data_IF_886445379784
#
_entry.id   IF_886445379784
#
_cell.length_a   1.000
_cell.length_b   1.000
_cell.length_c   1.000
_cell.angle_alpha   90.00
_cell.angle_beta   90.00
_cell.angle_gamma   90.00
#
_symmetry.space_group_name_H-M   'P 1'
#
loop_
_entity.id
_entity.type
_entity.pdbx_description
1 polymer ?
#
# COMPACT_ATOMS: atom_id res chain seq x y z
N UNK A 1 48.43 14.50 -17.30
CA UNK A 1 47.55 14.05 -16.17
C UNK A 1 46.03 13.26 -16.96
N UNK A 2 45.37 14.71 -17.32
CA UNK A 2 44.19 14.58 -18.31
C UNK A 2 43.94 13.70 -19.19
N UNK A 3 44.32 13.04 -19.86
CA UNK A 3 44.76 11.90 -20.73
C UNK A 3 44.14 10.57 -19.97
N UNK A 4 44.36 10.32 -19.03
CA UNK A 4 43.80 9.08 -17.88
C UNK A 4 42.62 9.30 -17.54
N UNK A 5 42.75 10.76 -17.22
CA UNK A 5 40.72 11.11 -16.58
C UNK A 5 40.24 11.22 -17.39
N UNK A 6 40.27 11.79 -19.07
CA UNK A 6 39.59 11.65 -20.02
C UNK A 6 39.34 10.02 -20.43
N UNK A 7 39.94 8.94 -20.60
CA UNK A 7 40.18 7.70 -21.10
C UNK A 7 39.01 6.98 -19.91
N UNK A 8 39.54 7.44 -18.91
CA UNK A 8 38.57 7.01 -17.88
C UNK A 8 37.11 7.49 -17.64
N UNK A 9 37.33 8.19 -17.63
CA UNK A 9 35.75 9.28 -17.57
C UNK A 9 34.68 8.82 -19.04
N UNK A 10 35.33 8.47 -20.20
CA UNK A 10 34.80 7.94 -21.15
C UNK A 10 34.37 6.80 -21.16
N UNK A 11 35.03 5.62 -20.27
CA UNK A 11 35.46 4.27 -20.42
C UNK A 11 34.03 4.05 -19.53
N UNK A 12 34.05 4.53 -18.44
CA UNK A 12 33.04 4.71 -17.39
C UNK A 12 31.84 5.31 -17.94
N UNK A 13 31.59 6.42 -18.73
CA UNK A 13 30.31 7.03 -19.18
C UNK A 13 29.93 5.83 -20.07
N UNK A 14 30.73 5.32 -21.40
CA UNK A 14 30.25 4.00 -22.19
C UNK A 14 29.71 2.83 -21.54
N UNK A 15 30.14 2.25 -20.65
CA UNK A 15 30.40 0.72 -20.63
C UNK A 15 29.18 0.95 -19.34
N UNK A 16 29.20 1.91 -18.68
CA UNK A 16 28.23 1.69 -17.57
C UNK A 16 26.67 2.54 -18.13
N UNK A 17 27.07 3.42 -18.69
CA UNK A 17 25.85 4.08 -19.69
C UNK A 17 24.97 2.58 -20.13
N UNK A 18 25.44 2.11 -21.09
CA UNK A 18 25.15 0.98 -22.02
C UNK A 18 24.75 0.13 -21.15
N UNK A 19 25.38 -0.83 -20.11
CA UNK A 19 25.24 -1.66 -18.96
C UNK A 19 24.27 -1.37 -18.25
N UNK A 20 24.17 -0.52 -17.40
CA UNK A 20 23.27 0.09 -16.30
C UNK A 20 21.64 0.23 -17.42
N UNK A 21 21.53 0.71 -18.46
CA UNK A 21 20.20 0.93 -19.26
C UNK A 21 19.49 -0.44 -19.79
N UNK A 22 20.35 -1.25 -20.15
CA UNK A 22 20.00 -2.24 -21.04
C UNK A 22 20.06 -3.45 -19.48
N UNK A 23 20.95 -3.33 -19.17
CA UNK A 23 20.85 -4.57 -17.82
C UNK A 23 19.76 -4.40 -16.59
N UNK A 24 19.69 -3.07 -16.35
CA UNK A 24 18.25 -3.02 -15.20
C UNK A 24 17.30 -3.09 -15.86
N UNK A 25 17.06 -2.89 -16.80
CA UNK A 25 15.30 -2.38 -17.53
C UNK A 25 14.69 -4.02 -18.08
N UNK A 26 15.87 -4.72 -18.54
CA UNK A 26 15.44 -6.12 -19.07
C UNK A 26 15.14 -6.99 -17.69
N UNK A 27 14.27 -7.63 -18.08
CA UNK A 27 13.61 -8.48 -17.13
C UNK A 27 14.24 -9.59 -16.70
N UNK A 28 15.56 -9.99 -18.06
CA UNK A 28 16.21 -11.40 -17.82
C UNK A 28 17.97 -10.86 -17.77
N UNK A 29 18.40 -10.09 -17.21
CA UNK A 29 19.40 -9.72 -17.09
C UNK A 29 19.99 -10.22 -16.10
N UNK A 30 21.56 -9.82 -16.05
CA UNK A 30 22.04 -10.65 -14.86
C UNK A 30 21.95 -9.41 -13.94
N UNK A 31 22.16 -8.48 -14.30
CA UNK A 31 22.15 -6.63 -13.36
C UNK A 31 20.55 -7.00 -12.59
N UNK A 32 19.62 -7.33 -13.57
CA UNK A 32 18.18 -7.51 -12.47
C UNK A 32 18.02 -8.54 -11.66
N UNK A 33 18.98 -9.64 -11.53
CA UNK A 33 18.68 -10.87 -10.65
C UNK A 33 19.80 -10.37 -9.60
N UNK A 34 20.63 -9.20 -9.65
CA UNK A 34 21.64 -8.72 -8.26
C UNK A 34 20.45 -8.30 -7.25
N UNK A 35 21.02 -8.78 -6.36
CA UNK A 35 20.02 -8.69 -5.02
C UNK A 35 20.02 -6.84 -4.76
N UNK A 36 19.55 -6.41 -3.74
CA UNK A 36 19.60 -5.31 -3.79
C UNK A 36 20.40 -4.53 -2.94
N UNK A 37 21.05 -5.34 -1.82
CA UNK A 37 22.52 -4.85 -1.49
C UNK A 37 23.60 -5.13 -2.63
N UNK A 38 23.83 -6.02 -3.53
CA UNK A 38 24.67 -5.94 -4.28
C UNK A 38 24.57 -4.30 -5.56
N UNK A 39 23.61 -4.24 -5.50
CA UNK A 39 23.24 -2.90 -6.11
C UNK A 39 23.75 -2.12 -5.36
N UNK A 40 23.48 -1.61 -4.19
CA UNK A 40 24.36 -0.65 -3.34
C UNK A 40 26.44 -0.65 -3.40
N UNK A 41 26.50 -1.98 -3.78
CA UNK A 41 28.18 -2.11 -3.27
C UNK A 41 28.57 -1.50 -4.92
N UNK A 42 27.96 -1.83 -6.26
CA UNK A 42 27.75 -0.93 -7.78
C UNK A 42 28.02 0.03 -7.96
N UNK A 43 27.19 0.66 -6.98
CA UNK A 43 26.49 1.91 -6.67
C UNK A 43 27.71 2.76 -6.27
N UNK A 44 27.94 2.11 -4.74
CA UNK A 44 29.36 2.63 -4.08
C UNK A 44 30.15 3.43 -4.83
N UNK A 45 31.32 1.90 -5.55
CA UNK A 45 31.96 1.78 -6.36
C UNK A 45 32.21 2.46 -7.45
N UNK A 46 31.07 2.58 -8.11
CA UNK A 46 31.11 3.59 -8.84
C UNK A 46 31.06 5.21 -9.14
N UNK A 47 30.65 5.47 -7.90
CA UNK A 47 30.82 6.50 -7.36
C UNK A 47 32.25 7.18 -7.03
N UNK A 48 32.65 6.02 -6.24
CA UNK A 48 34.34 6.55 -5.90
C UNK A 48 35.15 6.68 -7.53
N UNK A 49 35.07 6.47 -8.61
CA UNK A 49 35.78 6.32 -9.69
C UNK A 49 35.20 7.84 -10.13
N UNK A 50 33.99 8.13 -10.78
CA UNK A 50 33.53 9.14 -10.85
C UNK A 50 34.43 10.43 -9.93
N UNK A 51 34.46 10.46 -8.68
CA UNK A 51 34.78 11.32 -8.05
C UNK A 51 36.79 11.63 -7.83
N UNK A 52 36.84 10.31 -8.31
CA UNK A 52 38.88 10.07 -8.88
C UNK A 52 39.05 10.94 -10.11
N UNK A 53 37.91 10.64 -11.23
CA UNK A 53 38.09 11.03 -12.23
C UNK A 53 37.82 12.75 -12.12
N UNK A 54 36.86 13.25 -11.67
CA UNK A 54 36.60 14.37 -11.71
C UNK A 54 37.86 15.12 -11.02
N UNK A 55 38.68 14.81 -9.82
CA UNK A 55 39.79 14.94 -8.56
C UNK A 55 41.38 15.15 -9.77
N UNK A 56 40.74 14.49 -11.18
CA UNK A 56 41.95 14.47 -12.01
C UNK A 56 42.05 15.26 -13.09
N UNK A 57 40.78 15.59 -13.80
CA UNK A 57 40.19 16.18 -14.28
C UNK A 57 40.89 17.77 -13.81
N UNK A 58 40.33 18.26 -12.54
CA UNK A 58 40.65 19.53 -11.95
C UNK A 58 42.58 19.46 -11.84
N UNK A 59 43.25 18.57 -11.61
CA UNK A 59 45.13 18.74 -11.50
C UNK A 59 45.42 18.31 -12.97
N UNK A 60 44.77 18.05 -13.98
CA UNK A 60 44.50 18.10 -15.40
C UNK A 60 44.71 19.55 -16.20
N UNK A 61 43.67 20.09 -15.41
CA UNK A 61 43.82 21.57 -16.14
C UNK A 61 44.41 22.80 -16.72
N UNK A 62 45.74 22.53 -15.29
CA UNK A 62 47.02 23.42 -15.71
C UNK A 62 47.49 22.76 -17.18
N UNK A 63 47.67 21.46 -17.58
CA UNK A 63 48.11 20.82 -18.81
C UNK A 63 47.06 21.19 -20.01
N UNK A 64 46.26 20.56 -20.32
CA UNK A 64 45.53 20.37 -21.19
C UNK A 64 43.65 21.03 -21.10
N UNK A 65 43.57 21.98 -20.50
CA UNK A 65 42.31 22.69 -20.70
C UNK A 65 41.34 21.64 -21.25
N UNK A 66 40.87 22.35 -22.47
CA UNK A 66 40.02 21.27 -23.03
C UNK A 66 39.75 19.78 -22.53
N UNK A 67 40.02 18.85 -22.74
CA UNK A 67 40.20 17.59 -22.14
C UNK A 67 39.82 17.66 -20.84
N UNK A 68 40.75 18.61 -20.01
CA UNK A 68 40.31 18.58 -18.43
C UNK A 68 38.66 18.70 -18.43
N UNK A 69 38.37 19.83 -19.23
CA UNK A 69 36.90 20.60 -19.11
C UNK A 69 35.80 19.12 -19.62
N UNK A 70 36.03 18.18 -20.71
CA UNK A 70 35.14 17.31 -21.24
C UNK A 70 34.98 16.23 -20.08
N UNK A 71 36.29 16.07 -19.30
CA UNK A 71 36.20 14.76 -18.53
C UNK A 71 35.68 15.27 -17.50
N UNK A 72 35.75 16.79 -17.10
CA UNK A 72 34.84 17.25 -15.98
C UNK A 72 33.36 17.14 -16.04
N UNK A 73 32.76 17.17 -16.93
CA UNK A 73 31.95 17.46 -18.06
C UNK A 73 30.85 16.29 -18.11
N UNK A 74 31.88 14.84 -18.72
CA UNK A 74 31.29 13.10 -18.19
C UNK A 74 31.38 13.09 -17.26
N UNK A 75 31.80 13.54 -15.98
CA UNK A 75 31.89 13.10 -14.84
C UNK A 75 30.68 13.60 -13.87
N UNK A 76 30.33 15.01 -14.50
CA UNK A 76 29.50 15.65 -13.28
C UNK A 76 27.22 15.40 -13.84
N UNK A 77 27.90 14.61 -15.46
CA UNK A 77 26.92 14.06 -16.41
C UNK A 77 26.44 12.71 -15.66
N UNK A 78 28.05 11.74 -15.60
CA UNK A 78 27.60 10.67 -14.58
C UNK A 78 26.89 10.60 -13.00
N UNK A 79 27.54 11.71 -12.31
CA UNK A 79 26.69 12.15 -11.34
C UNK A 79 25.46 12.28 -11.07
N UNK A 80 25.00 13.22 -11.65
CA UNK A 80 23.48 13.52 -11.98
C UNK A 80 22.51 12.42 -11.97
N UNK A 81 22.86 11.83 -13.60
CA UNK A 81 22.35 10.43 -13.90
C UNK A 81 22.52 9.67 -12.82
N UNK A 82 23.76 9.20 -12.13
CA UNK A 82 23.62 8.71 -10.75
C UNK A 82 22.59 8.59 -9.38
N UNK A 83 22.49 10.03 -9.14
CA UNK A 83 21.84 10.91 -8.36
C UNK A 83 20.21 10.58 -8.72
N UNK A 84 19.71 10.60 -10.12
CA UNK A 84 18.25 10.23 -10.47
C UNK A 84 18.10 8.64 -10.42
N UNK A 85 18.69 7.82 -10.43
CA UNK A 85 19.00 6.30 -10.37
C UNK A 85 18.30 6.14 -9.01
N UNK A 86 19.16 6.37 -8.03
CA UNK A 86 19.29 6.97 -6.61
C UNK A 86 17.92 6.94 -6.09
N UNK A 87 17.20 7.97 -6.44
CA UNK A 87 15.89 8.56 -6.81
C UNK A 87 14.76 7.67 -6.92
N UNK A 88 15.28 7.11 -8.43
CA UNK A 88 14.08 6.15 -8.69
C UNK A 88 14.33 4.95 -8.31
N UNK A 89 15.48 4.23 -7.28
CA UNK A 89 15.34 3.17 -6.34
C UNK A 89 15.00 3.14 -5.29
N UNK A 90 15.22 4.60 -4.20
CA UNK A 90 14.46 4.50 -3.64
C UNK A 90 12.76 4.11 -3.12
N UNK A 91 12.12 3.36 -2.75
CA UNK A 91 11.13 2.73 -3.01
C UNK A 91 10.97 2.26 -4.26
N UNK A 92 11.14 1.84 -5.05
CA UNK A 92 10.71 1.00 -6.29
C UNK A 92 10.37 -0.51 -5.24
N UNK A 93 9.14 -0.16 -6.03
CA UNK A 93 7.75 -1.64 -5.87
C UNK A 93 7.08 -1.00 -3.70
N UNK A 94 7.64 -0.04 -3.39
CA UNK A 94 6.85 0.23 -2.51
C UNK A 94 5.81 1.03 -2.66
N UNK A 95 4.73 1.43 -2.23
CA UNK A 95 3.07 2.17 -3.00
C UNK A 95 3.66 3.21 -2.36
N UNK A 96 3.48 4.38 -2.83
CA UNK A 96 3.94 6.11 -2.37
C UNK A 96 2.85 6.34 -1.40
N UNK A 97 3.63 6.84 -0.44
CA UNK A 97 1.76 7.19 0.82
C UNK A 97 0.61 7.86 0.05
N UNK A 98 -0.46 7.15 0.69
CA UNK A 98 -1.68 6.85 0.16
C UNK A 98 -2.09 6.08 -0.93
N UNK A 99 -0.76 5.60 -1.98
CA UNK A 99 -1.38 5.07 -2.95
C UNK A 99 -1.77 3.55 -2.79
N UNK A 100 -3.02 3.22 -3.21
CA UNK A 100 -3.40 1.68 -2.98
C UNK A 100 -2.81 0.81 -3.91
N UNK A 101 -2.61 -0.55 -3.46
CA UNK A 101 -2.33 -2.02 -4.75
C UNK A 101 -3.93 -2.28 -4.63
N UNK A 102 -3.72 -2.88 -6.45
CA UNK A 102 -4.30 -3.56 -7.34
C UNK A 102 -4.36 -4.49 -6.93
N UNK A 103 -3.69 -5.34 -6.49
CA UNK A 103 -2.96 -7.09 -6.98
C UNK A 103 -3.09 -7.44 -5.94
N UNK A 104 -3.86 -8.66 -6.14
CA UNK A 104 -4.34 -9.71 -4.35
C UNK A 104 -3.13 -10.57 -4.07
N UNK A 105 -1.93 -10.86 -5.03
CA UNK A 105 -0.83 -11.78 -4.81
C UNK A 105 0.22 -10.75 -4.16
N UNK A 106 0.39 -9.52 -3.88
CA UNK A 106 1.32 -8.74 -3.49
C UNK A 106 0.93 -8.75 -1.70
N UNK A 107 -0.35 -9.43 -1.18
CA UNK A 107 -0.85 -10.06 0.37
C UNK A 107 -0.43 -11.16 0.72
N UNK A 108 -0.07 -10.94 2.28
CA UNK A 108 0.03 -12.17 2.68
C UNK A 108 -1.31 -13.27 2.55
N UNK A 109 -0.36 -14.74 2.43
CA UNK A 109 -1.10 -15.71 1.89
C UNK A 109 -2.73 -16.09 3.00
N UNK A 110 -2.00 -15.56 4.04
CA UNK A 110 -3.54 -15.77 5.16
C UNK A 110 -4.32 -14.55 4.37
N UNK A 111 -4.29 -12.65 4.58
CA UNK A 111 -5.27 -12.44 4.17
C UNK A 111 -6.00 -12.58 3.11
N UNK A 112 -4.99 -13.83 1.60
CA UNK A 112 -5.64 -13.63 0.53
C UNK A 112 -7.05 -15.22 0.63
N UNK A 113 -6.03 -16.03 1.56
CA UNK A 113 -7.40 -17.22 1.85
C UNK A 113 -9.04 -16.48 2.18
N UNK A 114 -8.45 -15.19 3.53
CA UNK A 114 -9.71 -14.88 3.93
C UNK A 114 -10.27 -14.40 2.76
N UNK A 115 -9.75 -13.58 1.62
CA UNK A 115 -10.69 -13.27 1.04
C UNK A 115 -11.52 -13.53 -0.16
N UNK A 116 -10.67 -14.68 -0.28
CA UNK A 116 -11.29 -15.79 -1.11
C UNK A 116 -12.30 -16.71 -0.71
N UNK A 117 -11.98 -16.93 0.85
CA UNK A 117 -13.80 -17.73 1.88
C UNK A 117 -13.93 -16.63 1.83
N UNK A 118 -14.33 -15.26 2.12
CA UNK A 118 -15.63 -14.39 1.95
C UNK A 118 -16.24 -14.67 0.84
N UNK A 119 -15.43 -14.29 -0.22
CA UNK A 119 -15.64 -14.56 -1.30
C UNK A 119 -16.89 -15.64 -2.07
N UNK A 120 -16.49 -17.03 -1.18
CA UNK A 120 -17.31 -18.23 -1.51
C UNK A 120 -18.70 -18.32 -0.94
N UNK A 121 -18.24 -17.72 0.56
CA UNK A 121 -19.37 -17.86 1.11
C UNK A 121 -20.20 -16.65 0.26
N UNK A 122 -19.74 -15.38 0.12
CA UNK A 122 -21.05 -14.63 -0.34
C UNK A 122 -21.60 -14.66 -1.48
N UNK A 123 -21.16 -15.83 -2.19
CA UNK A 123 -21.44 -16.77 -3.90
C UNK A 123 -20.65 -15.47 -4.64
N UNK A 124 -19.55 -14.78 -4.21
CA UNK A 124 -18.97 -13.46 -5.05
C UNK A 124 -18.26 -14.26 -5.96
N UNK A 125 -18.38 -14.82 -7.42
CA UNK A 125 -17.23 -15.11 -8.31
C UNK A 125 -16.11 -14.16 -8.10
N UNK A 126 -15.04 -14.99 -8.27
CA UNK A 126 -13.45 -13.68 -8.39
C UNK A 126 -13.51 -12.95 -8.78
N UNK A 127 -13.98 -12.67 -10.55
CA UNK A 127 -13.83 -11.60 -11.57
C UNK A 127 -15.09 -10.45 -10.88
N UNK A 128 -15.83 -10.73 -10.34
CA UNK A 128 -16.36 -9.16 -9.37
C UNK A 128 -16.07 -9.20 -7.77
N UNK A 129 -14.99 -9.62 -7.45
CA UNK A 129 -14.16 -8.89 -6.30
C UNK A 129 -13.31 -7.98 -7.11
N UNK A 130 -13.53 -6.47 -6.75
CA UNK A 130 -12.53 -5.48 -7.18
C UNK A 130 -11.96 -4.81 -6.25
N UNK A 131 -10.67 -4.49 -6.86
CA UNK A 131 -9.70 -3.91 -5.82
C UNK A 131 -9.68 -2.29 -6.06
N UNK A 132 -10.34 -2.00 -4.63
CA UNK A 132 -10.43 -0.26 -5.11
C UNK A 132 -9.98 0.46 -4.16
N UNK A 133 -10.21 2.03 -4.40
CA UNK A 133 -9.64 3.03 -3.38
C UNK A 133 -10.78 2.83 -2.18
N UNK A 134 -10.67 3.23 -0.70
CA UNK A 134 -11.79 3.00 0.56
C UNK A 134 -12.71 4.06 -0.13
N UNK A 135 -12.75 5.01 -0.60
CA UNK A 135 -14.32 5.56 -0.86
C UNK A 135 -14.85 5.11 -2.41
N UNK A 136 -14.51 4.34 -2.77
CA UNK A 136 -15.33 3.14 -3.77
C UNK A 136 -15.83 2.27 -2.88
N UNK A 137 -15.46 1.76 -1.89
CA UNK A 137 -15.76 0.62 -1.20
C UNK A 137 -17.91 0.33 -1.43
N UNK A 138 -18.23 1.39 -0.92
CA UNK A 138 -20.02 0.86 -1.19
C UNK A 138 -20.58 0.78 -2.82
N UNK A 139 -19.12 1.20 -4.08
CA UNK A 139 -19.97 1.32 -5.16
C UNK A 139 -20.14 -0.13 -5.86
N UNK A 140 -19.52 -1.11 -5.28
CA UNK A 140 -19.37 -2.81 -5.83
C UNK A 140 -20.13 -3.62 -4.79
N UNK A 141 -20.45 -4.97 -5.58
CA UNK A 141 -21.10 -6.06 -4.33
C UNK A 141 -19.89 -6.40 -3.46
N UNK A 142 -18.54 -6.83 -4.04
CA UNK A 142 -17.83 -6.92 -3.08
C UNK A 142 -16.33 -6.50 -3.34
N UNK A 143 -15.90 -5.39 -2.88
CA UNK A 143 -14.65 -4.25 -2.73
C UNK A 143 -13.63 -4.68 -1.84
N UNK A 144 -12.58 -4.71 -2.05
CA UNK A 144 -10.95 -4.73 -1.20
C UNK A 144 -10.43 -3.56 -1.25
N UNK A 145 -9.89 -2.87 -0.49
CA UNK A 145 -9.31 -1.95 -0.15
C UNK A 145 -7.33 -2.56 0.48
N UNK A 146 -6.58 -2.60 -0.29
CA UNK A 146 -5.47 -2.80 -0.11
C UNK A 146 -4.22 -1.48 0.16
N UNK A 147 -3.22 -1.79 0.81
CA UNK A 147 -2.27 -0.16 1.28
C UNK A 147 -1.74 -1.17 2.21
N UNK A 148 0.05 -0.99 1.26
CA UNK A 148 1.44 -1.45 2.04
C UNK A 148 1.49 -2.76 2.18
N UNK A 149 0.51 -4.10 1.12
CA UNK A 149 0.83 -5.08 1.47
C UNK A 149 -0.08 -5.64 1.88
N UNK A 150 -1.42 -4.97 2.58
CA UNK A 150 -1.77 -5.14 3.53
C UNK A 150 -3.78 -4.80 3.89
N UNK A 151 -4.70 -5.51 3.54
CA UNK A 151 -6.14 -5.32 3.32
C UNK A 151 -6.77 -4.43 4.27
N UNK A 152 -7.07 -3.32 4.07
CA UNK A 152 -7.14 -1.89 5.11
C UNK A 152 -8.62 -1.94 5.02
N UNK A 153 -9.06 -2.45 4.42
CA UNK A 153 -10.76 -1.99 3.78
C UNK A 153 -11.25 -3.02 3.11
N UNK A 154 -12.92 -3.73 3.55
CA UNK A 154 -13.54 -4.51 2.99
C UNK A 154 -15.06 -3.91 2.86
N UNK A 155 -16.13 -4.15 1.65
CA UNK A 155 -17.11 -3.87 1.56
C UNK A 155 -17.47 -4.32 0.51
N UNK A 156 -18.86 -5.05 1.34
CA UNK A 156 -19.73 -5.70 1.07
C UNK A 156 -21.14 -5.30 1.04
N UNK A 157 -22.12 -5.21 -0.30
CA UNK A 157 -23.55 -5.20 -0.66
C UNK A 157 -24.51 -5.78 -1.00
N UNK A 158 -25.24 -5.91 -0.41
CA UNK A 158 -26.48 -6.94 -0.55
C UNK A 158 -26.28 -8.37 -0.86
N UNK A 159 -25.72 -8.99 0.28
CA UNK A 159 -25.02 -10.56 0.10
C UNK A 159 -24.90 -10.66 1.69
N UNK A 160 -25.41 -12.10 1.95
CA UNK A 160 -25.95 -12.49 3.06
C UNK A 160 -24.61 -13.02 3.58
N UNK A 161 -23.99 -12.55 5.13
CA UNK A 161 -23.20 -13.33 5.47
C UNK A 161 -22.92 -14.44 6.88
N UNK A 162 -22.45 -15.43 6.81
CA UNK A 162 -23.21 -16.38 7.75
C UNK A 162 -21.97 -16.88 8.38
N UNK A 163 -20.40 -16.42 8.08
CA UNK A 163 -19.66 -16.28 9.07
C UNK A 163 -18.65 -14.99 8.78
N UNK A 164 -18.89 -14.11 10.14
CA UNK A 164 -17.89 -13.16 9.66
C UNK A 164 -16.69 -13.54 10.17
N UNK A 165 -16.15 -14.09 10.90
CA UNK A 165 -14.99 -14.85 12.09
C UNK A 165 -13.85 -14.51 11.06
N UNK A 166 -13.66 -14.89 10.02
CA UNK A 166 -12.99 -14.77 8.74
C UNK A 166 -12.16 -13.42 8.50
N UNK A 167 -12.76 -12.45 8.79
CA UNK A 167 -12.88 -10.66 8.84
C UNK A 167 -11.78 -10.42 9.86
N UNK A 168 -11.67 -11.24 10.84
CA UNK A 168 -10.64 -10.94 12.03
C UNK A 168 -9.06 -11.45 11.84
N UNK A 169 -9.38 -12.71 11.12
CA UNK A 169 -7.63 -12.65 10.61
C UNK A 169 -7.52 -11.20 9.69
N UNK A 170 -7.62 -10.29 9.21
CA UNK A 170 -7.46 -8.86 8.45
C UNK A 170 -7.35 -8.37 9.74
N UNK A 171 -6.12 -8.18 10.01
CA UNK A 171 -5.24 -7.83 11.16
C UNK A 171 -5.21 -6.01 10.76
N UNK A 172 -4.88 -5.43 10.10
CA UNK A 172 -4.68 -4.32 9.36
C UNK A 172 -6.41 -3.42 8.87
N UNK A 173 -7.61 -4.16 9.43
CA UNK A 173 -9.13 -3.67 8.83
C UNK A 173 -9.07 -2.65 9.75
N UNK A 174 -8.98 -1.37 8.86
CA UNK A 174 -9.57 -0.18 9.49
C UNK A 174 -11.10 0.28 8.88
N UNK A 175 -11.59 0.07 7.85
CA UNK A 175 -12.83 0.39 7.19
C UNK A 175 -13.80 -1.22 6.66
N UNK A 176 -14.91 -0.91 7.37
CA UNK A 176 -15.35 -2.27 6.93
C UNK A 176 -16.88 -1.66 6.92
N UNK A 177 -17.21 -1.82 5.51
CA UNK A 177 -18.96 -1.58 4.96
C UNK A 177 -19.47 -2.99 4.93
N UNK A 178 -20.74 -3.17 5.28
CA UNK A 178 -21.64 -4.38 5.08
C UNK A 178 -22.69 -3.89 5.16
N UNK A 179 -23.39 -3.75 3.58
CA UNK A 179 -24.60 -3.13 3.57
C UNK A 179 -25.63 -4.59 3.60
N UNK A 180 -26.74 -4.74 3.73
CA UNK A 180 -27.70 -5.42 3.66
C UNK A 180 -27.34 -6.72 3.58
N UNK A 181 -26.48 -7.26 4.88
CA UNK A 181 -25.48 -8.70 5.17
C UNK A 181 -26.60 -9.73 6.00
N UNK A 182 -27.69 -9.17 6.69
CA UNK A 182 -28.65 -9.55 7.28
C UNK A 182 -27.89 -10.64 8.47
N UNK A 183 -26.65 -9.61 9.23
CA UNK A 183 -26.05 -9.12 10.38
C UNK A 183 -27.05 -9.06 11.32
N UNK A 184 -26.92 -9.87 12.55
CA UNK A 184 -27.31 -9.31 13.64
C UNK A 184 -26.55 -9.75 15.13
N UNK A 185 -25.54 -10.22 14.76
CA UNK A 185 -23.89 -10.43 15.60
C UNK A 185 -22.83 -9.95 15.05
N UNK A 186 -21.92 -9.74 15.33
CA UNK A 186 -20.23 -9.42 15.76
C UNK A 186 -19.47 -9.65 16.74
N UNK A 187 -20.02 -10.61 17.81
CA UNK A 187 -19.07 -11.04 18.40
C UNK A 187 -17.77 -12.02 18.19
N UNK A 188 -18.26 -12.56 17.06
CA UNK A 188 -16.71 -13.45 16.69
C UNK A 188 -15.74 -12.42 15.73
N UNK A 189 -16.13 -11.04 15.69
CA UNK A 189 -15.12 -10.49 14.99
C UNK A 189 -13.97 -9.68 16.23
N UNK A 190 -12.82 -9.58 15.84
CA UNK A 190 -11.86 -9.33 16.73
C UNK A 190 -11.13 -8.44 15.95
N UNK A 191 -11.11 -6.99 15.61
CA UNK A 191 -11.09 -6.01 14.62
C UNK A 191 -9.97 -4.48 15.52
N UNK A 192 -8.98 -4.96 16.62
CA UNK A 192 -8.36 -3.96 17.55
C UNK A 192 -8.33 -2.75 16.20
N UNK A 193 -7.72 -2.65 15.03
CA UNK A 193 -7.79 -0.99 14.49
C UNK A 193 -8.62 -0.65 13.77
N UNK A 194 -9.89 -1.32 13.82
CA UNK A 194 -10.85 -0.92 13.01
C UNK A 194 -11.45 0.90 13.27
N UNK A 195 -11.53 1.60 12.39
CA UNK A 195 -12.20 2.90 13.19
C UNK A 195 -13.18 3.10 12.21
N UNK A 196 -13.82 2.97 11.17
CA UNK A 196 -15.21 2.71 10.59
C UNK A 196 -15.84 1.88 10.17
N UNK A 197 -17.22 1.78 10.56
CA UNK A 197 -17.69 0.49 10.68
C UNK A 197 -19.27 1.40 10.39
N UNK A 198 -19.83 0.61 8.57
CA UNK A 198 -21.41 0.76 8.43
C UNK A 198 -22.16 -0.48 8.14
N UNK A 199 -22.97 -0.81 8.86
CA UNK A 199 -23.70 -1.41 8.75
C UNK A 199 -25.15 -1.80 8.64
N UNK A 200 -25.11 -0.23 7.54
CA UNK A 200 -26.75 -0.04 7.10
C UNK A 200 -27.67 -1.49 6.57
N UNK A 201 -28.89 -1.01 6.67
CA UNK A 201 -29.82 -2.05 6.42
C UNK A 201 -29.59 -3.56 6.50
N UNK A 202 -28.67 -3.65 8.12
CA UNK A 202 -28.78 -5.27 8.65
C UNK A 202 -30.13 -5.34 9.76
N UNK A 203 -29.81 -6.27 10.63
CA UNK A 203 -30.92 -6.76 11.88
C UNK A 203 -30.70 -6.73 13.35
N UNK A 204 -29.47 -5.98 13.45
CA UNK A 204 -29.05 -5.38 15.04
C UNK A 204 -29.66 -5.11 15.91
N UNK A 205 -30.32 -5.58 17.16
CA UNK A 205 -31.16 -5.05 18.19
C UNK A 205 -30.79 -4.09 19.19
N UNK A 206 -29.18 -4.64 19.38
CA UNK A 206 -28.49 -3.52 20.58
C UNK A 206 -27.02 -3.70 20.01
N UNK A 207 -25.93 -3.09 20.90
CA UNK A 207 -24.28 -3.05 20.34
C UNK A 207 -24.15 -3.54 21.56
N UNK A 208 -24.39 -5.00 22.04
CA UNK A 208 -23.91 -5.89 22.79
C UNK A 208 -22.87 -6.86 22.40
N UNK A 209 -22.87 -6.69 20.89
CA UNK A 209 -22.04 -7.54 20.05
C UNK A 209 -20.62 -7.06 19.83
N UNK A 210 -20.80 -5.67 19.70
CA UNK A 210 -19.41 -4.94 19.00
C UNK A 210 -18.23 -4.54 20.11
N UNK A 211 -18.01 -5.85 20.71
CA UNK A 211 -16.63 -6.11 22.14
C UNK A 211 -15.41 -5.52 21.16
N UNK A 212 -15.16 -6.67 20.16
CA UNK A 212 -14.07 -7.05 19.79
C UNK A 212 -14.21 -5.61 18.59
N UNK A 213 -14.16 -4.68 18.65
CA UNK A 213 -13.85 -3.44 17.75
C UNK A 213 -13.83 -1.83 18.73
N UNK A 214 -13.08 -2.15 19.98
CA UNK A 214 -13.18 -0.91 20.77
C UNK A 214 -12.46 0.33 20.37
N UNK A 215 -11.95 0.68 18.85
CA UNK A 215 -11.13 1.44 18.32
C UNK A 215 -12.01 2.29 17.40
N UNK A 216 -13.24 2.15 16.69
CA UNK A 216 -14.13 2.46 16.50
C UNK A 216 -14.39 4.12 16.59
N UNK A 217 -14.13 4.77 15.68
CA UNK A 217 -14.51 6.44 15.62
C UNK A 217 -16.07 6.67 14.65
N UNK A 218 -16.36 6.26 13.78
CA UNK A 218 -17.34 6.60 12.89
C UNK A 218 -18.47 5.17 12.96
N UNK A 219 -19.51 5.44 13.67
CA UNK A 219 -20.50 4.33 13.41
C UNK A 219 -21.70 4.33 12.49
N UNK A 220 -22.25 3.85 11.53
CA UNK A 220 -23.25 3.75 11.04
C UNK A 220 -24.03 2.48 11.03
N UNK A 221 -25.23 2.27 11.68
CA UNK A 221 -25.98 1.41 11.70
C UNK A 221 -27.59 1.89 11.40
N UNK A 222 -27.29 2.67 10.52
CA UNK A 222 -28.66 2.83 9.82
C UNK A 222 -29.81 1.74 9.37
N UNK A 223 -30.87 2.10 8.89
CA UNK A 223 -32.21 0.99 8.65
C UNK A 223 -32.32 -0.08 9.90
N UNK A 224 -31.70 -0.87 10.63
CA UNK A 224 -31.81 -1.90 11.50
C UNK A 224 -32.94 -2.09 12.61
N UNK A 225 -32.72 -2.73 13.34
CA UNK A 225 -33.86 -3.34 14.65
C UNK A 225 -33.39 -2.78 15.86
N UNK A 226 -32.91 -1.82 15.99
CA UNK A 226 -31.87 -1.27 17.13
C UNK A 226 -33.36 -0.44 18.38
N UNK A 227 -33.00 -0.92 19.56
CA UNK A 227 -34.20 -0.81 20.24
C UNK A 227 -33.77 -0.27 21.78
N UNK A 228 -32.73 -0.28 21.80
CA UNK A 228 -31.60 0.78 22.92
C UNK A 228 -30.23 0.46 22.13
N UNK A 229 -29.32 1.25 22.89
CA UNK A 229 -27.82 1.72 22.91
C UNK A 229 -26.61 0.80 23.63
N UNK A 230 -27.32 -0.21 24.18
CA UNK A 230 -26.65 -0.98 24.99
C UNK A 230 -25.80 -1.94 25.13
N UNK A 231 -24.13 -1.59 25.29
CA UNK A 231 -23.27 -1.90 24.35
C UNK A 231 -22.47 -0.67 24.16
N UNK A 232 -22.91 0.57 23.79
CA UNK A 232 -22.18 1.58 22.77
C UNK A 232 -20.97 1.79 23.97
N UNK A 233 -21.10 1.58 24.89
CA UNK A 233 -19.83 2.06 26.05
C UNK A 233 -18.70 0.86 25.87
N UNK A 234 -19.09 0.43 24.77
CA UNK A 234 -17.53 -0.75 24.31
C UNK A 234 -17.15 0.11 23.49
N UNK A 235 -17.16 0.72 22.67
CA UNK A 235 -16.55 1.91 22.02
C UNK A 235 -16.44 2.97 22.40
N UNK A 236 -15.73 3.43 23.07
CA UNK A 236 -15.36 5.12 23.99
C UNK A 236 -15.09 5.46 22.99
N UNK A 237 -14.45 5.61 21.80
CA UNK A 237 -13.41 6.21 20.90
C UNK A 237 -14.86 6.99 19.71
N UNK A 238 -15.74 6.86 20.30
CA UNK A 238 -16.74 7.33 19.15
C UNK A 238 -16.95 8.53 18.82
N UNK A 239 -16.57 8.90 18.04
CA UNK A 239 -16.71 10.52 17.44
C UNK A 239 -18.04 10.77 16.59
N UNK A 240 -18.50 9.70 15.65
CA UNK A 240 -19.24 10.01 14.95
C UNK A 240 -20.60 9.06 15.13
N UNK A 241 -21.94 9.39 15.05
CA UNK A 241 -22.74 7.80 15.15
C UNK A 241 -24.14 8.15 14.31
N UNK A 242 -24.62 6.97 13.48
CA UNK A 242 -26.08 7.47 12.90
C UNK A 242 -26.88 6.36 13.14
N UNK A 243 -28.12 6.30 13.75
CA UNK A 243 -28.95 5.38 14.18
C UNK A 243 -29.83 5.67 13.79
N UNK A 244 -30.38 6.39 12.53
CA UNK A 244 -31.12 7.18 11.61
C UNK A 244 -31.72 6.12 11.13
N UNK A 245 -33.52 5.39 10.73
CA UNK A 245 -34.47 4.56 10.58
C UNK A 245 -34.34 3.07 11.42
N UNK A 246 -34.22 3.32 12.59
CA UNK A 246 -34.36 2.33 13.45
C UNK A 246 -35.46 2.90 14.54
N UNK A 247 -36.63 1.85 14.08
CA UNK A 247 -38.04 2.89 14.69
C UNK A 247 -38.11 2.25 15.74
N UNK A 248 -37.33 1.27 16.46
CA UNK A 248 -38.09 0.79 17.89
C UNK A 248 -36.94 1.77 19.29
N UNK A 249 -35.81 2.35 18.52
CA UNK A 249 -34.99 3.09 19.15
C UNK A 249 -35.52 4.44 19.61
N UNK A 250 -35.53 5.01 20.88
CA UNK A 250 -35.68 5.75 21.48
C UNK A 250 -35.56 7.51 20.66
N UNK A 251 -36.62 8.05 20.14
CA UNK A 251 -36.55 9.38 19.68
C UNK A 251 -35.16 10.23 19.85
N UNK A 252 -35.22 10.13 21.05
CA UNK A 252 -34.07 11.36 21.63
C UNK A 252 -32.72 10.79 21.23
N UNK A 253 -32.70 9.23 21.27
CA UNK A 253 -31.21 8.71 20.70
C UNK A 253 -30.93 8.29 19.46
N UNK A 254 -31.85 8.79 18.31
CA UNK A 254 -31.77 8.65 16.96
C UNK A 254 -30.70 9.88 16.43
#
# INVERSE_FOLDING_TARGET
MAIKSFFLSLVLTLFLGYSLTVGLTTKGSFLYKIPDWGGYILLITTGILYILAFWWGIRGFLEHKFLSLISLGLSGFGIACYALFISMEIDRGKPSPRQFEYDLSEIPAQEQAAILSFAKQTRTPESEIRLTEYWKLQNFPLAVCIQKGHVIGVGLTDKPITDISILSSLSELNRLYLKGAHLKDLSDLQLPKLYRLELQNNEFSDLTSFSGIPNVEWLFVQNNKLRTLKGIEQMPKLKEKIFSGNPGLDKNQR
#
